data_IF_820847481197
#
_entry.id   IF_820847481197
#
_cell.length_a   1.000
_cell.length_b   1.000
_cell.length_c   1.000
_cell.angle_alpha   90.00
_cell.angle_beta   90.00
_cell.angle_gamma   90.00
#
_symmetry.space_group_name_H-M   'P 1'
#
loop_
_entity.id
_entity.type
_entity.pdbx_description
1 polymer ?
#
# COMPACT_ATOMS: atom_id res chain seq x y z
N UNK A 1 25.71 -9.00 13.15
CA UNK A 1 24.93 -9.59 14.01
C UNK A 1 24.88 -10.71 14.56
N UNK A 2 24.51 -11.53 15.88
CA UNK A 2 25.09 -12.78 15.99
C UNK A 2 24.25 -13.89 15.10
N UNK A 3 25.23 -14.80 15.25
CA UNK A 3 24.39 -15.87 13.86
C UNK A 3 23.62 -16.47 14.40
N UNK A 4 21.99 -16.73 13.31
CA UNK A 4 21.22 -17.02 13.62
C UNK A 4 19.99 -15.94 13.83
N UNK A 5 20.05 -14.79 13.43
CA UNK A 5 19.76 -12.96 13.80
C UNK A 5 18.84 -13.44 12.53
N UNK A 6 18.04 -12.93 12.33
CA UNK A 6 17.08 -12.57 11.37
C UNK A 6 16.46 -10.76 10.74
N UNK A 7 16.81 -10.43 9.77
CA UNK A 7 16.11 -8.95 9.58
C UNK A 7 14.90 -9.18 8.22
N UNK A 8 13.94 -8.33 8.49
CA UNK A 8 12.73 -8.42 7.69
C UNK A 8 12.67 -7.17 6.98
N UNK A 9 13.39 -7.25 5.72
CA UNK A 9 13.28 -6.01 5.12
C UNK A 9 12.23 -5.49 4.14
N UNK A 10 11.30 -4.27 5.11
CA UNK A 10 9.94 -4.02 4.51
C UNK A 10 10.13 -3.21 3.19
N UNK A 11 11.50 -2.65 2.69
CA UNK A 11 11.74 -1.82 2.19
C UNK A 11 12.57 -2.26 0.84
N UNK A 12 12.93 -3.15 0.58
CA UNK A 12 13.07 -4.01 -0.35
C UNK A 12 12.56 -3.92 -1.68
N UNK A 13 11.62 -3.10 -2.03
CA UNK A 13 10.53 -2.73 -3.82
C UNK A 13 11.34 -1.44 -3.72
N UNK A 14 11.87 -0.77 -2.67
CA UNK A 14 12.34 0.66 -3.36
C UNK A 14 13.91 0.75 -3.03
N UNK A 15 14.63 -0.59 -2.97
CA UNK A 15 16.26 -0.25 -2.89
C UNK A 15 16.64 -0.79 -1.18
N UNK A 16 15.35 -1.30 -0.64
CA UNK A 16 16.02 -2.09 0.73
C UNK A 16 16.38 -0.82 1.81
N UNK A 17 16.43 -1.62 3.02
CA UNK A 17 17.34 -0.73 4.28
C UNK A 17 18.22 -1.48 4.66
N UNK A 18 18.39 -2.55 4.37
CA UNK A 18 19.35 -3.50 4.34
C UNK A 18 20.20 -3.73 3.03
N UNK A 19 21.76 -3.80 2.99
CA UNK A 19 22.63 -3.87 2.00
C UNK A 19 22.71 -5.51 1.87
N UNK A 20 22.41 -5.91 1.25
CA UNK A 20 22.56 -7.42 0.06
C UNK A 20 20.94 -7.88 0.42
N UNK A 21 19.69 -6.89 0.52
CA UNK A 21 18.55 -7.69 0.45
C UNK A 21 18.13 -7.65 -0.80
N UNK A 22 17.63 -9.02 -1.62
CA UNK A 22 17.14 -9.12 -2.34
C UNK A 22 15.58 -9.54 -2.54
N UNK A 23 14.96 -8.97 -3.34
CA UNK A 23 13.61 -8.66 -3.70
C UNK A 23 12.84 -10.33 -3.90
N UNK A 24 11.71 -10.57 -3.28
CA UNK A 24 11.24 -11.72 -2.70
C UNK A 24 12.11 -13.10 -2.71
N UNK A 25 13.31 -12.92 -1.73
CA UNK A 25 14.19 -13.64 -1.20
C UNK A 25 14.44 -13.56 -0.06
N UNK A 26 15.22 -14.51 0.54
CA UNK A 26 15.63 -14.74 1.70
C UNK A 26 17.07 -14.92 1.41
N UNK A 27 18.22 -14.42 1.99
CA UNK A 27 19.36 -14.32 1.75
C UNK A 27 20.35 -14.70 3.26
N UNK A 28 21.35 -15.21 3.21
CA UNK A 28 22.27 -15.53 4.17
C UNK A 28 24.00 -14.78 3.97
N UNK A 29 24.11 -13.79 4.89
CA UNK A 29 24.79 -13.06 5.20
C UNK A 29 25.21 -12.89 6.57
N UNK A 30 26.47 -13.49 6.50
CA UNK A 30 27.62 -13.86 7.78
C UNK A 30 27.05 -14.70 8.92
N UNK A 31 25.59 -15.41 8.55
CA UNK A 31 25.02 -16.33 9.24
C UNK A 31 23.63 -15.59 9.94
N UNK A 32 23.54 -14.54 9.45
CA UNK A 32 22.07 -13.86 9.40
C UNK A 32 21.32 -13.61 8.44
N UNK A 33 20.25 -14.45 8.20
CA UNK A 33 19.22 -14.59 7.16
C UNK A 33 18.48 -12.73 7.15
N UNK A 34 18.32 -12.79 5.94
CA UNK A 34 17.61 -10.81 5.38
C UNK A 34 16.48 -11.47 4.47
N UNK A 35 15.38 -11.07 5.48
CA UNK A 35 14.07 -11.25 4.42
C UNK A 35 13.84 -10.50 3.91
N UNK A 36 13.86 -10.60 1.98
CA UNK A 36 13.17 -9.32 1.62
C UNK A 36 12.21 -9.25 0.36
N UNK A 37 11.06 -10.08 1.21
CA UNK A 37 9.27 -9.88 0.58
C UNK A 37 9.30 -8.96 0.23
N UNK A 38 8.86 -8.17 -0.96
CA UNK A 38 8.17 -7.14 -1.38
C UNK A 38 6.47 -6.51 -0.81
N UNK A 39 5.82 -8.12 -1.96
CA UNK A 39 4.32 -7.92 -1.51
C UNK A 39 4.05 -9.02 0.00
N UNK A 40 4.55 -8.32 0.89
CA UNK A 40 4.25 -8.77 2.41
C UNK A 40 2.66 -9.14 2.94
N UNK A 41 1.76 -7.67 2.60
CA UNK A 41 0.20 -8.02 2.45
C UNK A 41 -0.34 -9.07 1.58
N UNK A 42 0.72 -9.58 0.12
CA UNK A 42 -0.30 -10.55 -0.20
C UNK A 42 -0.19 -12.10 0.66
N UNK A 43 0.77 -12.08 1.79
CA UNK A 43 0.97 -13.41 2.54
C UNK A 43 0.45 -13.29 3.44
N UNK A 44 -0.52 -12.70 3.50
CA UNK A 44 -2.01 -12.83 4.64
C UNK A 44 -3.09 -12.19 3.51
N UNK A 45 -3.17 -12.54 2.46
CA UNK A 45 -4.17 -12.01 1.55
C UNK A 45 -5.67 -12.03 2.23
N UNK A 46 -5.89 -12.76 3.12
CA UNK A 46 -7.15 -13.06 3.33
C UNK A 46 -7.84 -11.93 4.45
N UNK A 47 -7.28 -11.51 5.01
CA UNK A 47 -7.10 -9.99 6.33
C UNK A 47 -6.63 -9.10 5.70
N UNK A 48 -5.84 -8.72 4.55
CA UNK A 48 -5.40 -7.61 3.85
C UNK A 48 -6.40 -7.40 3.15
N UNK A 49 -6.98 -8.24 2.24
CA UNK A 49 -8.42 -7.52 1.61
C UNK A 49 -9.71 -7.55 2.10
N UNK A 50 -9.75 -8.10 3.44
CA UNK A 50 -10.59 -7.78 4.36
C UNK A 50 -10.37 -5.99 4.66
N UNK A 51 -9.17 -5.74 5.56
CA UNK A 51 -9.01 -4.49 5.53
C UNK A 51 -9.22 -3.08 4.54
N UNK A 52 -8.63 -3.94 3.04
CA UNK A 52 -8.58 -2.95 2.12
C UNK A 52 -10.25 -2.74 1.77
N UNK A 53 -10.74 -3.46 1.51
CA UNK A 53 -12.67 -3.40 1.26
C UNK A 53 -12.75 -2.20 2.26
N UNK A 54 -12.98 -1.88 3.47
CA UNK A 54 -12.94 -1.64 4.23
C UNK A 54 -12.76 -0.34 3.98
N UNK A 55 -11.61 -0.11 3.66
CA UNK A 55 -10.94 1.20 3.33
C UNK A 55 -11.67 2.19 1.88
N UNK A 56 -11.98 1.15 1.06
CA UNK A 56 -12.21 1.61 -0.43
C UNK A 56 -14.37 1.97 0.17
N UNK A 57 -14.82 1.12 0.64
CA UNK A 57 -16.23 1.14 1.15
C UNK A 57 -16.05 2.65 1.81
N UNK A 58 -15.25 2.85 3.26
CA UNK A 58 -15.67 4.17 4.07
C UNK A 58 -14.93 5.21 2.69
N UNK A 59 -14.26 5.23 1.87
CA UNK A 59 -13.53 6.40 0.88
C UNK A 59 -15.05 6.43 0.06
N UNK A 60 -15.46 5.26 -1.00
CA UNK A 60 -16.36 5.65 -1.77
C UNK A 60 -18.60 6.13 -0.98
N UNK A 61 -18.26 6.24 0.53
CA UNK A 61 -19.03 6.73 1.45
C UNK A 61 -18.88 8.14 1.00
N UNK A 62 -18.14 8.86 0.73
CA UNK A 62 -18.14 10.41 0.22
C UNK A 62 -18.17 10.86 -0.55
N UNK A 63 -18.81 9.88 -1.30
CA UNK A 63 -18.94 10.09 -2.76
C UNK A 63 -20.29 9.63 -3.29
N UNK A 64 -21.06 8.37 -2.50
CA UNK A 64 -21.95 8.48 -2.30
C UNK A 64 -23.27 8.57 -2.13
N UNK A 65 -24.45 8.63 -2.76
CA UNK A 65 -25.93 9.55 -1.65
C UNK A 65 -25.90 8.58 -0.73
N UNK A 66 -26.33 8.20 0.56
CA UNK A 66 -26.75 7.50 1.31
C UNK A 66 -28.00 6.97 1.42
N UNK A 67 -29.01 8.07 0.67
CA UNK A 67 -30.46 7.25 0.41
C UNK A 67 -30.64 6.81 -1.17
N UNK A 68 -29.92 7.51 -2.32
CA UNK A 68 -30.29 7.37 -3.74
C UNK A 68 -29.14 6.49 -4.38
N UNK A 69 -27.84 6.50 -3.47
CA UNK A 69 -26.87 5.70 -4.13
C UNK A 69 -26.04 5.98 -5.10
N UNK A 70 -26.44 7.65 -5.58
CA UNK A 70 -26.05 8.54 -6.48
C UNK A 70 -24.61 8.74 -6.12
N UNK A 71 -23.89 8.84 -7.30
CA UNK A 71 -22.63 8.84 -7.27
C UNK A 71 -21.90 10.73 -7.90
N UNK A 72 -21.61 11.10 -7.07
CA UNK A 72 -20.49 12.73 -7.38
C UNK A 72 -19.39 12.68 -6.59
N UNK A 73 -18.52 13.51 -7.48
CA UNK A 73 -16.94 13.58 -6.54
C UNK A 73 -17.02 14.93 -6.41
N UNK A 74 -17.22 14.87 -4.77
CA UNK A 74 -17.63 16.20 -3.98
C UNK A 74 -16.06 16.73 -3.81
N UNK A 75 -16.33 18.29 -4.94
CA UNK A 75 -14.65 18.84 -5.20
C UNK A 75 -14.42 19.58 -4.09
N UNK A 76 -15.08 20.20 -2.89
CA UNK A 76 -14.91 20.49 -1.52
C UNK A 76 -14.67 19.52 -0.28
N UNK A 77 -14.74 18.25 -0.55
CA UNK A 77 -14.48 17.61 0.13
C UNK A 77 -12.78 17.29 0.40
N UNK A 78 -12.17 17.71 1.45
CA UNK A 78 -10.87 17.42 1.51
C UNK A 78 -9.99 16.41 1.07
N UNK A 79 -10.71 15.14 1.16
CA UNK A 79 -10.06 13.76 0.97
C UNK A 79 -10.30 13.64 -0.50
N UNK A 80 -11.49 13.88 -1.37
CA UNK A 80 -11.82 13.85 -2.63
C UNK A 80 -10.55 14.34 -3.13
N UNK A 81 -10.73 15.86 -2.78
CA UNK A 81 -9.53 16.67 -3.47
C UNK A 81 -8.25 16.10 -3.48
N UNK A 82 -7.81 15.99 -2.79
CA UNK A 82 -6.41 15.68 -2.05
C UNK A 82 -5.70 14.05 -3.08
N UNK A 83 -7.10 12.95 -3.64
CA UNK A 83 -6.74 12.13 -3.88
C UNK A 83 -7.38 11.38 -5.16
N UNK A 84 -7.98 13.11 -5.99
CA UNK A 84 -8.49 13.51 -7.48
C UNK A 84 -6.83 13.45 -8.04
N UNK A 85 -6.59 12.76 -9.08
CA UNK A 85 -5.34 12.52 -9.76
C UNK A 85 -5.64 13.14 -11.61
N UNK A 86 -7.24 12.86 -12.36
CA UNK A 86 -7.65 13.16 -13.29
C UNK A 86 -8.93 13.18 -13.14
N UNK A 87 -9.46 14.18 -14.24
CA UNK A 87 -10.90 14.03 -14.28
C UNK A 87 -11.15 14.75 -16.11
N UNK A 88 -12.13 13.88 -16.71
CA UNK A 88 -12.32 14.29 -17.72
C UNK A 88 -11.26 14.61 -18.96
N UNK A 89 -10.45 13.26 -18.36
CA UNK A 89 -9.26 12.89 -19.47
C UNK A 89 -7.78 14.04 -18.86
N UNK A 90 -8.57 14.85 -18.21
CA UNK A 90 -6.90 15.74 -18.16
C UNK A 90 -6.49 15.31 -16.39
N UNK A 91 -5.18 15.66 -16.13
CA UNK A 91 -4.88 15.43 -14.67
C UNK A 91 -4.98 16.74 -14.04
N UNK A 92 -5.38 16.79 -13.03
CA UNK A 92 -6.02 17.92 -11.89
C UNK A 92 -4.70 17.82 -10.83
N UNK A 93 -4.01 17.20 -10.08
CA UNK A 93 -3.41 17.02 -9.71
C UNK A 93 -2.03 17.26 -10.11
N UNK A 94 -1.59 18.59 -9.63
CA UNK A 94 0.21 18.99 -10.10
C UNK A 94 0.56 18.83 -8.06
N UNK A 95 1.20 17.94 -8.04
CA UNK A 95 2.33 17.67 -6.88
C UNK A 95 3.08 19.30 -6.15
#
# INVERSE_FOLDING_TARGET
MKPGAVIVDLAVEQGGNVEGSELDKIVVSNGVKIVGFGNLPARVAADASALYARNVINFLALSLNPKTGEFAVPKDDEIIKATLICENGAVVARS
#
